data_IF_583553855281
#
_entry.id   IF_583553855281
#
_cell.length_a   1.000
_cell.length_b   1.000
_cell.length_c   1.000
_cell.angle_alpha   90.00
_cell.angle_beta   90.00
_cell.angle_gamma   90.00
#
_symmetry.space_group_name_H-M   'P 1'
#
loop_
_entity.id
_entity.type
_entity.pdbx_description
1 polymer ?
#
# COMPACT_ATOMS: atom_id res chain seq x y z
N UNK A 1 12.32 8.34 13.41
CA UNK A 1 13.56 8.02 13.33
C UNK A 1 13.95 9.50 12.94
N UNK A 2 15.59 9.92 12.93
CA UNK A 2 15.64 11.32 12.15
C UNK A 2 16.95 10.96 11.03
N UNK A 3 16.96 11.49 10.30
CA UNK A 3 18.54 11.33 9.27
C UNK A 3 19.05 12.37 8.99
N UNK A 4 19.92 12.56 8.55
CA UNK A 4 20.58 13.46 7.86
C UNK A 4 20.67 13.90 6.36
N UNK A 5 20.19 14.70 5.56
CA UNK A 5 20.19 14.97 4.56
C UNK A 5 20.57 15.68 3.69
N UNK A 6 20.97 16.29 2.46
CA UNK A 6 21.05 17.17 1.78
C UNK A 6 20.23 17.06 0.42
N UNK A 7 19.63 18.55 0.64
CA UNK A 7 19.09 18.75 -0.89
C UNK A 7 19.97 19.15 -2.30
N UNK A 8 18.85 19.01 -3.63
CA UNK A 8 19.31 19.50 -4.56
C UNK A 8 20.43 20.49 -4.76
N UNK A 9 20.03 21.45 -4.28
CA UNK A 9 20.11 23.13 -3.86
C UNK A 9 21.90 22.82 -2.65
N UNK A 10 21.88 22.14 -2.24
CA UNK A 10 23.54 22.07 -0.82
C UNK A 10 22.28 22.61 0.26
N UNK A 11 21.09 22.37 0.45
CA UNK A 11 20.67 22.79 1.64
C UNK A 11 20.58 21.35 3.13
N UNK A 12 21.64 21.36 3.82
CA UNK A 12 21.75 20.50 4.87
C UNK A 12 20.17 20.47 5.55
N UNK A 13 19.86 19.36 5.90
CA UNK A 13 18.47 18.87 6.30
C UNK A 13 18.42 17.71 7.16
N UNK A 14 17.77 17.86 7.99
CA UNK A 14 17.16 16.51 9.13
C UNK A 14 16.10 16.10 9.19
N UNK A 15 16.17 14.97 8.59
CA UNK A 15 14.58 13.95 7.94
C UNK A 15 14.18 13.15 9.24
N UNK A 16 12.96 13.27 9.62
CA UNK A 16 12.51 12.90 10.58
C UNK A 16 11.19 11.57 10.09
N UNK A 17 11.58 10.72 10.21
CA UNK A 17 10.66 9.63 9.24
C UNK A 17 9.29 8.87 10.35
N UNK A 18 8.29 9.37 9.90
CA UNK A 18 7.26 8.30 10.76
C UNK A 18 7.78 7.01 11.04
N UNK A 19 6.99 6.12 12.16
CA UNK A 19 6.98 4.93 12.69
C UNK A 19 5.77 3.92 11.90
N UNK A 20 5.87 3.16 10.78
CA UNK A 20 4.98 2.30 10.34
C UNK A 20 4.29 1.82 11.36
N UNK A 21 3.15 1.60 12.02
CA UNK A 21 2.35 0.85 12.81
C UNK A 21 2.05 1.32 13.89
N UNK A 22 2.84 2.73 14.02
CA UNK A 22 2.88 2.82 15.53
C UNK A 22 1.34 3.98 15.70
N UNK A 23 0.27 3.77 16.83
CA UNK A 23 -0.81 4.02 16.65
C UNK A 23 -0.57 5.36 17.37
N UNK A 24 0.45 5.75 18.33
CA UNK A 24 0.64 7.28 18.91
C UNK A 24 1.83 7.90 17.77
N UNK A 25 2.68 7.36 16.96
CA UNK A 25 3.30 8.15 16.45
C UNK A 25 2.66 9.16 15.28
N UNK A 26 2.04 8.55 14.75
CA UNK A 26 1.35 9.15 13.29
C UNK A 26 0.77 10.47 13.61
N UNK A 27 -0.15 10.47 14.96
CA UNK A 27 -0.80 11.95 15.07
C UNK A 27 0.19 12.81 15.72
N UNK A 28 1.34 12.14 16.47
CA UNK A 28 1.91 13.44 17.21
C UNK A 28 2.68 14.06 15.90
N UNK A 29 3.47 13.53 15.21
CA UNK A 29 3.84 13.84 14.32
C UNK A 29 3.37 14.66 13.22
N UNK A 30 1.72 14.45 12.76
CA UNK A 30 0.78 15.50 11.74
C UNK A 30 1.07 16.33 12.74
N UNK A 31 0.68 16.58 13.52
CA UNK A 31 0.46 17.68 14.88
C UNK A 31 2.10 18.35 14.60
N UNK A 32 3.15 17.99 14.50
CA UNK A 32 4.43 18.63 14.31
C UNK A 32 4.28 19.44 13.41
N UNK A 33 3.91 18.54 12.37
CA UNK A 33 3.53 19.42 10.66
C UNK A 33 3.11 20.43 10.76
N UNK A 34 1.99 20.57 11.32
CA UNK A 34 0.43 21.50 11.58
C UNK A 34 1.14 22.40 12.31
N UNK A 35 2.06 22.22 13.60
CA UNK A 35 2.41 23.34 14.56
C UNK A 35 3.45 24.20 13.24
N UNK A 36 4.16 23.75 12.88
CA UNK A 36 5.82 23.92 11.68
C UNK A 36 5.39 24.77 10.94
N UNK A 37 4.21 24.27 10.42
CA UNK A 37 3.92 25.06 9.02
C UNK A 37 3.05 26.57 9.34
N UNK A 38 2.63 26.44 10.57
CA UNK A 38 2.65 27.60 10.41
C UNK A 38 3.33 28.88 11.28
N UNK A 39 4.20 28.46 11.92
CA UNK A 39 4.89 29.26 12.62
C UNK A 39 6.48 29.87 12.08
N UNK A 40 7.54 30.45 11.87
CA UNK A 40 8.49 30.24 11.63
C UNK A 40 9.10 31.76 13.06
N UNK A 41 9.93 31.80 13.53
CA UNK A 41 10.71 31.82 14.58
C UNK A 41 12.22 31.71 14.23
N UNK A 42 13.39 32.51 14.42
CA UNK A 42 14.44 32.35 14.42
C UNK A 42 15.35 31.50 15.69
N UNK A 43 14.85 31.47 16.94
CA UNK A 43 15.17 30.20 17.73
C UNK A 43 14.07 28.99 17.19
N UNK A 44 13.34 28.80 16.31
CA UNK A 44 12.34 27.49 16.45
C UNK A 44 13.27 26.52 15.03
N UNK A 45 12.92 25.60 15.24
CA UNK A 45 13.51 24.82 13.91
C UNK A 45 12.04 25.44 13.04
N UNK A 46 12.60 25.19 11.30
CA UNK A 46 11.90 25.39 10.22
C UNK A 46 11.57 24.38 9.46
N UNK A 47 10.20 24.00 9.53
CA UNK A 47 9.69 22.96 8.44
C UNK A 47 9.85 23.55 7.03
N UNK A 48 10.82 22.52 6.15
CA UNK A 48 11.41 23.01 5.27
C UNK A 48 10.16 22.27 3.99
N UNK A 49 10.12 21.06 4.50
CA UNK A 49 8.87 20.52 4.06
C UNK A 49 8.36 19.31 4.12
N UNK A 50 7.55 18.60 4.08
CA UNK A 50 6.82 16.89 4.32
C UNK A 50 6.57 16.43 3.30
N UNK A 51 6.47 14.64 3.31
CA UNK A 51 6.41 13.87 2.45
C UNK A 51 5.06 12.60 3.20
N UNK A 52 4.24 12.47 2.08
CA UNK A 52 3.25 12.09 2.76
C UNK A 52 2.94 10.83 1.74
N UNK A 53 3.65 9.60 2.10
CA UNK A 53 3.79 8.74 1.01
C UNK A 53 2.39 7.60 1.59
N UNK A 54 1.15 7.28 1.43
CA UNK A 54 0.30 6.49 1.63
C UNK A 54 -0.19 5.42 0.92
N UNK A 55 0.12 5.63 -0.32
CA UNK A 55 -0.26 4.94 -1.92
C UNK A 55 0.01 2.99 -2.03
N UNK A 56 1.26 3.51 -1.78
CA UNK A 56 1.60 2.06 -2.16
C UNK A 56 1.31 1.00 -1.53
N UNK A 57 0.98 1.11 0.10
CA UNK A 57 0.33 -0.09 0.86
C UNK A 57 -1.15 0.10 0.55
N UNK A 58 -1.63 1.42 0.05
CA UNK A 58 -3.39 1.30 0.23
C UNK A 58 -3.27 0.00 -1.22
N UNK A 59 -2.70 0.47 -2.51
CA UNK A 59 -2.64 0.09 -3.87
C UNK A 59 -2.24 -1.65 -3.48
N UNK A 60 -1.56 -2.13 -3.08
CA UNK A 60 -0.90 -3.68 -2.49
C UNK A 60 -2.39 -4.12 -1.92
N UNK A 61 -2.97 -3.67 -0.73
CA UNK A 61 -3.95 -4.43 -0.05
C UNK A 61 -4.97 -4.12 -1.44
N UNK A 62 -5.36 -3.54 -2.23
CA UNK A 62 -6.53 -3.47 -3.35
C UNK A 62 -6.02 -4.52 -3.52
N UNK A 63 -5.14 -4.70 -4.53
CA UNK A 63 -4.98 -5.75 -5.28
C UNK A 63 -5.09 -6.90 -5.07
N UNK A 64 -4.39 -7.49 -3.70
CA UNK A 64 -4.56 -8.83 -2.86
C UNK A 64 -6.03 -9.13 -2.52
N UNK A 65 -6.77 -8.20 -2.54
CA UNK A 65 -8.07 -8.05 -1.74
C UNK A 65 -9.30 -8.49 -3.17
N UNK A 66 -8.86 -7.53 -4.49
CA UNK A 66 -9.15 -8.00 -5.47
C UNK A 66 -9.25 -9.34 -6.07
N UNK A 67 -7.98 -9.62 -5.67
CA UNK A 67 -7.14 -11.22 -6.40
C UNK A 67 -8.07 -12.29 -5.30
N UNK A 68 -8.31 -12.08 -4.06
CA UNK A 68 -8.82 -12.88 -3.36
C UNK A 68 -10.05 -12.98 -3.59
N UNK A 69 -11.02 -12.17 -3.91
CA UNK A 69 -12.54 -11.81 -4.65
C UNK A 69 -12.37 -12.94 -6.01
N UNK A 70 -11.72 -12.39 -6.85
CA UNK A 70 -11.52 -13.01 -8.19
C UNK A 70 -11.36 -14.97 -7.71
N UNK A 71 -10.38 -15.94 -6.95
CA UNK A 71 -10.49 -16.70 -6.79
C UNK A 71 -11.53 -17.40 -5.47
N UNK A 72 -11.97 -16.45 -4.77
CA UNK A 72 -13.48 -16.81 -3.98
C UNK A 72 -14.41 -17.21 -5.29
N UNK A 73 -14.90 -16.32 -6.50
CA UNK A 73 -15.72 -16.54 -7.47
C UNK A 73 -15.15 -17.80 -8.15
N UNK A 74 -13.96 -18.12 -8.05
CA UNK A 74 -13.83 -19.64 -9.02
C UNK A 74 -14.55 -20.78 -8.02
N UNK A 75 -14.22 -20.63 -6.66
CA UNK A 75 -14.53 -21.61 -5.73
C UNK A 75 -15.86 -21.32 -5.42
N UNK A 76 -16.78 -20.56 -5.90
CA UNK A 76 -18.09 -20.69 -5.28
C UNK A 76 -19.21 -19.94 -6.09
N UNK A 77 -18.83 -19.66 -7.74
CA UNK A 77 -19.18 -18.81 -8.52
C UNK A 77 -20.15 -20.18 -9.57
N UNK A 78 -19.83 -21.53 -9.45
CA UNK A 78 -19.85 -22.79 -10.15
C UNK A 78 -20.37 -23.68 -9.50
N UNK A 79 -21.46 -24.87 -9.93
CA UNK A 79 -21.81 -26.46 -8.95
C UNK A 79 -21.03 -26.68 -8.66
N UNK A 80 -19.38 -27.00 -9.64
CA UNK A 80 -18.40 -27.96 -8.81
C UNK A 80 -17.61 -27.20 -8.49
N UNK A 81 -17.21 -25.61 -8.21
CA UNK A 81 -16.18 -25.23 -8.01
C UNK A 81 -15.37 -24.79 -9.01
N UNK A 82 -13.96 -24.04 -9.29
CA UNK A 82 -12.82 -24.41 -9.91
C UNK A 82 -11.57 -23.91 -9.15
N UNK A 83 -10.76 -24.90 -9.19
CA UNK A 83 -9.47 -24.68 -8.55
C UNK A 83 -8.54 -24.39 -9.37
N UNK A 84 -7.40 -23.05 -9.27
CA UNK A 84 -6.74 -22.49 -10.54
C UNK A 84 -5.85 -23.38 -10.60
N UNK A 85 -5.18 -23.95 -9.04
CA UNK A 85 -3.44 -24.48 -9.21
C UNK A 85 -2.10 -23.74 -9.26
N UNK A 86 -3.04 -22.98 -10.16
CA UNK A 86 -1.57 -21.85 -10.37
C UNK A 86 -1.67 -20.28 -9.88
N UNK A 87 -2.26 -20.04 -8.77
CA UNK A 87 -2.04 -19.09 -7.97
C UNK A 87 -0.90 -18.03 -7.89
N UNK A 88 -0.44 -17.20 -8.45
CA UNK A 88 0.83 -16.54 -8.07
C UNK A 88 0.54 -15.64 -8.72
N UNK A 89 1.36 -14.46 -8.30
CA UNK A 89 1.88 -12.96 -8.19
C UNK A 89 1.97 -12.21 -10.14
N UNK A 90 2.72 -13.56 -10.94
CA UNK A 90 2.30 -13.15 -12.42
C UNK A 90 1.40 -13.13 -12.98
N UNK A 91 0.23 -14.30 -12.50
CA UNK A 91 -1.01 -14.67 -13.03
C UNK A 91 -2.23 -13.61 -12.78
N UNK A 92 -1.64 -12.38 -11.50
CA UNK A 92 -2.76 -11.62 -11.49
C UNK A 92 -2.61 -10.24 -12.42
N UNK A 93 -3.06 -9.92 -13.16
CA UNK A 93 -2.98 -9.18 -14.18
C UNK A 93 -3.84 -7.44 -13.64
N UNK A 94 -3.37 -6.80 -13.89
CA UNK A 94 -3.99 -5.42 -13.17
C UNK A 94 -4.71 -4.51 -14.99
N UNK A 95 -5.71 -4.25 -14.67
CA UNK A 95 -6.68 -3.21 -15.77
C UNK A 95 -5.96 -1.94 -15.50
N UNK A 96 -6.16 -1.31 -16.86
CA UNK A 96 -6.51 0.34 -16.77
C UNK A 96 -7.00 1.12 -15.16
N UNK A 97 -7.21 0.81 -14.57
CA UNK A 97 -8.08 1.09 -12.97
C UNK A 97 -7.20 0.52 -12.31
N UNK A 98 -6.23 -0.02 -12.12
CA UNK A 98 -5.40 -1.26 -11.48
C UNK A 98 -6.38 -1.78 -10.49
N UNK A 99 -7.25 -2.73 -11.12
CA UNK A 99 -8.24 -3.68 -10.87
C UNK A 99 -7.29 -4.69 -11.13
N UNK A 100 -7.40 -5.66 -9.90
CA UNK A 100 -6.34 -7.32 -10.19
C UNK A 100 -7.73 -8.17 -10.87
N UNK A 101 -7.14 -8.96 -11.59
CA UNK A 101 -7.89 -10.16 -12.20
C UNK A 101 -6.72 -11.30 -12.78
N UNK A 102 -7.64 -12.31 -11.93
CA UNK A 102 -6.75 -13.45 -12.20
C UNK A 102 -7.16 -14.03 -13.46
N UNK A 103 -5.61 -13.96 -13.81
CA UNK A 103 -5.47 -15.19 -15.22
C UNK A 103 -4.86 -16.73 -15.24
N UNK A 104 -4.68 -16.57 -16.17
CA UNK A 104 -3.74 -18.20 -16.84
C UNK A 104 -4.92 -19.29 -16.25
N UNK A 105 -5.95 -19.78 -16.08
CA UNK A 105 -6.66 -21.14 -16.23
C UNK A 105 -6.41 -22.37 -16.56
N UNK A 106 -5.22 -21.89 -17.54
CA UNK A 106 -4.71 -23.06 -18.24
C UNK A 106 -4.33 -24.73 -17.19
N UNK A 107 -4.30 -25.00 -16.13
CA UNK A 107 -3.98 -25.75 -15.33
C UNK A 107 -5.28 -26.00 -14.43
N UNK A 108 -6.36 -24.98 -14.62
CA UNK A 108 -7.47 -24.89 -13.72
C UNK A 108 -8.44 -26.74 -13.55
N UNK A 109 -9.28 -27.18 -12.66
CA UNK A 109 -10.00 -28.11 -12.94
C UNK A 109 -11.33 -28.34 -12.04
N UNK A 110 -12.25 -28.78 -12.31
CA UNK A 110 -13.51 -28.51 -11.61
C UNK A 110 -13.13 -29.53 -10.03
N UNK A 111 -13.61 -28.68 -9.03
CA UNK A 111 -13.68 -29.07 -7.69
C UNK A 111 -14.09 -29.91 -7.55
N UNK A 112 -14.64 -30.74 -6.00
CA UNK A 112 -15.23 -31.62 -5.98
C UNK A 112 -16.42 -31.11 -5.81
N UNK A 113 -17.88 -32.19 -5.86
CA UNK A 113 -18.99 -31.70 -5.55
C UNK A 113 -19.16 -31.46 -4.14
N UNK A 114 -19.37 -30.08 -3.55
CA UNK A 114 -20.09 -30.31 -2.46
C UNK A 114 -21.60 -30.56 -2.11
N UNK A 115 -21.31 -32.34 -1.38
CA UNK A 115 -22.48 -32.65 -0.85
C UNK A 115 -23.22 -32.06 0.14
#
# INVERSE_FOLDING_TARGET
>A
MVYKGVLRDNTRVAVKQGVPGSRQGLPKFQTEITVLSKIRHRHLVSLIGFCEEQSEMILRLEICIGSARGLHYLHTGSTHGIIHRDAKSTNILLDENNVAKVADLGLSRSGPCLD
#
